data_IF_914276559623
#
_entry.id   IF_914276559623
#
_cell.length_a   1.000
_cell.length_b   1.000
_cell.length_c   1.000
_cell.angle_alpha   90.00
_cell.angle_beta   90.00
_cell.angle_gamma   90.00
#
_symmetry.space_group_name_H-M   'P 1'
#
loop_
_entity.id
_entity.type
_entity.pdbx_description
1 polymer ?
#
# COMPACT_ATOMS: atom_id res chain seq x y z
N UNK A 1 4.95 -22.60 1.89
CA UNK A 1 4.22 -22.56 0.25
C UNK A 1 2.57 -21.93 1.24
N UNK A 2 2.32 -20.71 1.15
CA UNK A 2 0.91 -20.21 1.37
C UNK A 2 0.71 -18.61 0.97
N UNK A 3 0.26 -19.06 -0.58
CA UNK A 3 -0.38 -17.63 -1.05
C UNK A 3 -1.75 -17.63 -0.61
N UNK A 4 -2.02 -16.70 0.51
CA UNK A 4 -3.37 -16.26 0.74
C UNK A 4 -3.94 -15.25 -0.08
N UNK A 5 -4.58 -15.73 -1.15
CA UNK A 5 -5.45 -14.86 -2.04
C UNK A 5 -6.36 -14.69 -1.45
N UNK A 6 -7.24 -13.31 -1.01
CA UNK A 6 -8.78 -13.24 -0.85
C UNK A 6 -9.39 -12.67 -1.66
N UNK A 7 -10.04 -13.38 -2.54
CA UNK A 7 -10.44 -12.79 -3.57
C UNK A 7 -12.04 -12.54 -3.06
N UNK A 8 -12.52 -11.03 -3.33
CA UNK A 8 -13.38 -9.76 -3.08
C UNK A 8 -14.80 -10.14 -2.86
N UNK A 9 -15.03 -10.13 -4.39
CA UNK A 9 -16.58 -10.40 -5.21
C UNK A 9 -17.35 -8.83 -4.66
N UNK A 10 -17.64 -8.34 -5.95
CA UNK A 10 -18.22 -6.44 -6.10
C UNK A 10 -19.62 -6.81 -4.84
N UNK A 11 -20.06 -5.60 -4.03
CA UNK A 11 -20.92 -5.43 -3.35
C UNK A 11 -20.44 -5.11 -1.83
N UNK A 12 -19.48 -6.31 -1.68
CA UNK A 12 -19.54 -6.44 0.11
C UNK A 12 -18.87 -6.17 0.90
N UNK A 13 -18.21 -4.61 0.59
CA UNK A 13 -17.66 -3.68 1.64
C UNK A 13 -15.65 -4.55 1.66
N UNK A 14 -15.34 -5.08 0.37
CA UNK A 14 -14.05 -5.35 0.12
C UNK A 14 -12.88 -4.02 0.49
N UNK A 15 -13.00 -3.27 0.28
CA UNK A 15 -12.09 -2.03 0.88
C UNK A 15 -12.00 -1.99 2.56
N UNK A 16 -13.57 -2.19 3.45
CA UNK A 16 -13.54 -2.22 4.26
C UNK A 16 -12.45 -3.59 5.15
N UNK A 17 -12.77 -4.94 4.44
CA UNK A 17 -11.89 -5.83 4.98
C UNK A 17 -10.68 -5.92 4.46
N UNK A 18 -9.79 -5.10 3.53
CA UNK A 18 -8.85 -4.70 3.30
C UNK A 18 -8.25 -3.62 4.50
N UNK A 19 -9.05 -2.75 4.97
CA UNK A 19 -8.14 -1.45 5.73
C UNK A 19 -8.77 -2.57 7.17
N UNK A 20 -9.56 -2.87 7.60
CA UNK A 20 -9.65 -4.27 8.63
C UNK A 20 -8.44 -5.27 8.78
N UNK A 21 -7.95 -5.44 7.61
CA UNK A 21 -6.65 -6.77 7.73
C UNK A 21 -5.51 -5.88 7.90
N UNK A 22 -5.39 -4.51 7.55
CA UNK A 22 -4.46 -3.98 7.52
C UNK A 22 -4.18 -3.61 9.07
N UNK A 23 -4.98 -2.94 9.58
CA UNK A 23 -5.25 -2.92 10.83
C UNK A 23 -5.14 -3.66 11.85
N UNK A 24 -5.56 -4.85 11.57
CA UNK A 24 -5.29 -6.30 12.27
C UNK A 24 -3.10 -6.61 12.50
N UNK A 25 -2.90 -6.40 11.04
CA UNK A 25 -1.74 -6.91 11.00
C UNK A 25 -0.59 -5.89 11.63
N UNK A 26 -0.94 -4.51 11.37
CA UNK A 26 -0.19 -3.57 12.24
C UNK A 26 -0.61 -3.35 13.57
N UNK A 27 -1.40 -3.55 14.09
CA UNK A 27 -1.38 -4.18 15.93
C UNK A 27 -0.60 -5.47 16.44
N UNK A 28 -1.39 -6.54 15.58
CA UNK A 28 -0.26 -7.84 15.65
C UNK A 28 1.48 -8.13 15.58
N UNK A 29 1.93 -7.58 14.76
CA UNK A 29 2.90 -7.72 14.01
C UNK A 29 3.66 -5.89 13.68
N UNK A 30 3.98 -4.92 14.54
CA UNK A 30 3.78 -3.59 14.64
C UNK A 30 5.44 -3.29 13.49
N UNK A 31 6.46 -4.18 13.18
CA UNK A 31 7.39 -3.84 12.59
C UNK A 31 7.33 -4.72 11.05
N UNK A 32 5.91 -5.07 10.90
CA UNK A 32 5.87 -5.34 9.41
C UNK A 32 5.68 -4.11 8.37
N UNK A 33 5.61 -4.04 7.04
CA UNK A 33 5.98 -3.33 6.30
C UNK A 33 4.81 -4.06 5.37
N UNK A 34 4.00 -3.02 4.76
CA UNK A 34 2.88 -3.32 4.04
C UNK A 34 2.84 -2.52 2.61
N UNK A 35 2.68 -3.68 1.45
CA UNK A 35 2.26 -2.68 0.46
C UNK A 35 1.11 -3.36 -0.18
N UNK A 36 -0.03 -2.47 -0.66
CA UNK A 36 -0.92 -1.84 -0.64
C UNK A 36 -1.29 -1.41 -1.98
N UNK A 37 -1.59 -2.53 -3.43
CA UNK A 37 -2.04 -1.93 -4.49
C UNK A 37 -3.24 -2.15 -4.99
N UNK A 38 -3.43 -1.48 -6.33
CA UNK A 38 -4.25 -1.50 -7.08
C UNK A 38 -3.98 -1.00 -8.40
N UNK A 39 -4.99 -1.67 -9.39
CA UNK A 39 -4.89 -1.32 -10.78
C UNK A 39 -4.71 0.22 -11.16
N UNK A 40 -5.50 1.20 -10.58
CA UNK A 40 -5.80 2.07 -10.71
C UNK A 40 -5.74 3.88 -9.32
N UNK A 41 -5.41 4.49 -10.14
CA UNK A 41 -4.90 5.95 -8.98
C UNK A 41 -6.13 5.76 -8.37
N UNK A 42 -7.14 5.77 -8.75
CA UNK A 42 -8.73 6.28 -8.31
C UNK A 42 -8.56 4.85 -6.97
N UNK A 43 -8.58 3.24 -7.79
CA UNK A 43 -8.78 2.49 -6.54
C UNK A 43 -7.90 2.51 -5.38
N UNK A 44 -6.81 2.94 -5.88
CA UNK A 44 -5.81 2.99 -4.19
C UNK A 44 -6.16 4.15 -3.04
N UNK A 45 -6.56 5.28 -4.38
CA UNK A 45 -7.14 6.23 -3.38
C UNK A 45 -8.42 6.34 -2.71
N UNK A 46 -9.63 5.47 -3.44
CA UNK A 46 -10.65 4.91 -2.25
C UNK A 46 -10.17 3.70 -1.04
N UNK A 47 -9.31 2.99 -1.33
CA UNK A 47 -8.40 2.39 -0.28
C UNK A 47 -8.10 3.12 0.83
N UNK A 48 -7.38 4.03 0.30
CA UNK A 48 -6.43 5.08 1.58
C UNK A 48 -7.41 5.76 2.01
N UNK A 49 -8.39 6.51 1.49
CA UNK A 49 -9.70 7.39 2.53
C UNK A 49 -10.48 6.24 3.11
N UNK A 50 -10.60 5.15 3.13
CA UNK A 50 -11.41 3.98 4.12
C UNK A 50 -10.40 3.69 4.88
N UNK A 51 -8.90 3.73 4.71
CA UNK A 51 -8.66 3.26 5.55
C UNK A 51 -8.35 4.24 6.83
N UNK A 52 -8.10 5.76 6.43
CA UNK A 52 -7.96 6.99 6.91
C UNK A 52 -8.90 6.84 7.89
N UNK A 53 -10.18 6.81 7.36
CA UNK A 53 -11.73 7.17 8.08
C UNK A 53 -11.95 6.04 9.03
N UNK A 54 -11.84 4.83 8.56
CA UNK A 54 -11.92 3.67 9.61
C UNK A 54 -10.39 3.98 10.83
N UNK A 55 -9.83 4.48 10.99
CA UNK A 55 -8.52 5.04 11.78
C UNK A 55 -8.76 5.96 12.13
N UNK A 56 -9.60 7.72 11.87
CA UNK A 56 -9.70 8.23 12.26
C UNK A 56 -10.33 8.53 14.03
N UNK A 57 -11.16 7.49 14.13
CA UNK A 57 -12.12 7.48 15.41
C UNK A 57 -11.11 6.33 16.46
N UNK A 58 -9.83 6.04 15.98
CA UNK A 58 -8.79 5.20 16.81
C UNK A 58 -8.06 6.46 17.59
N UNK A 59 -7.68 6.67 18.51
CA UNK A 59 -6.84 7.32 19.56
C UNK A 59 -5.54 6.92 19.16
N UNK A 60 -5.27 5.68 19.29
CA UNK A 60 -4.35 4.63 19.26
C UNK A 60 -3.35 4.74 17.72
N UNK A 61 -4.28 5.15 17.14
CA UNK A 61 -3.66 4.97 15.76
C UNK A 61 -3.84 6.50 14.88
N UNK A 62 -2.51 7.39 14.84
CA UNK A 62 -2.18 8.33 14.50
C UNK A 62 -1.41 8.14 13.25
N UNK A 63 -1.73 8.10 12.02
CA UNK A 63 -1.00 7.77 10.93
C UNK A 63 -0.12 9.35 11.18
N UNK A 64 1.26 9.06 11.22
CA UNK A 64 1.68 9.75 11.25
C UNK A 64 2.61 9.57 9.68
N UNK A 65 2.71 10.97 8.81
CA UNK A 65 2.75 11.20 7.47
C UNK A 65 4.80 9.98 6.79
N UNK A 66 5.04 10.14 8.40
CA UNK A 66 6.38 9.13 8.19
C UNK A 66 6.03 7.33 8.06
N UNK A 67 5.05 7.18 8.44
CA UNK A 67 4.18 5.84 8.50
C UNK A 67 3.55 5.60 7.59
N UNK A 68 3.18 6.13 6.79
CA UNK A 68 2.23 5.88 5.66
C UNK A 68 2.77 6.82 4.42
N UNK A 69 2.96 6.11 3.36
CA UNK A 69 3.25 6.65 1.71
C UNK A 69 1.93 6.36 0.76
N UNK A 70 1.63 7.32 -0.15
CA UNK A 70 0.68 7.24 -1.30
C UNK A 70 1.79 7.63 -2.68
N UNK A 71 2.41 6.34 -3.40
CA UNK A 71 2.93 6.85 -4.44
C UNK A 71 2.56 7.22 -5.97
N UNK A 72 3.09 8.59 -6.36
CA UNK A 72 2.06 8.69 -7.58
C UNK A 72 2.15 10.26 -7.91
N UNK A 73 1.91 11.00 -8.69
CA UNK A 73 1.81 12.54 -8.84
C UNK A 73 0.75 13.53 -8.30
N UNK A 74 0.86 14.49 -8.59
CA UNK A 74 0.20 15.44 -7.76
C UNK A 74 -1.08 15.27 -8.97
N UNK A 75 -1.18 15.20 -10.35
CA UNK A 75 -1.87 15.13 -11.01
C UNK A 75 -2.44 14.16 -11.38
N UNK A 76 -2.69 13.09 -10.56
CA UNK A 76 -2.41 11.67 -10.67
C UNK A 76 -3.86 11.16 -9.28
N UNK A 77 -2.82 11.93 -7.91
CA UNK A 77 -3.43 11.49 -6.93
C UNK A 77 -4.70 12.47 -6.48
N UNK A 78 -5.36 12.11 -5.44
CA UNK A 78 -6.65 13.03 -5.09
C UNK A 78 -6.29 14.04 -4.27
N UNK A 79 -6.35 15.19 -4.54
CA UNK A 79 -5.82 16.06 -3.55
C UNK A 79 -6.03 16.10 -2.20
N UNK A 80 -6.97 15.17 -1.61
CA UNK A 80 -7.26 15.02 -0.37
C UNK A 80 -5.81 14.15 0.60
N UNK A 81 -5.33 12.99 -0.64
CA UNK A 81 -3.94 12.61 -0.22
C UNK A 81 -2.47 13.10 -0.50
N UNK A 82 -2.26 13.98 -0.92
CA UNK A 82 -1.41 15.26 -1.16
C UNK A 82 -0.38 14.95 0.06
N UNK A 83 -1.03 14.87 1.57
CA UNK A 83 -0.15 14.98 2.44
C UNK A 83 0.52 13.53 2.70
N UNK A 84 0.70 12.74 2.04
CA UNK A 84 1.11 11.29 2.09
C UNK A 84 1.84 11.08 1.13
N UNK A 85 1.87 11.81 -0.32
CA UNK A 85 3.38 11.70 -1.20
C UNK A 85 4.43 11.79 -0.37
N UNK A 86 5.24 11.19 -1.16
CA UNK A 86 6.67 11.21 -0.35
C UNK A 86 7.23 12.22 -1.46
N UNK A 87 7.00 13.21 -1.39
CA UNK A 87 8.00 14.29 -1.72
C UNK A 87 6.92 15.90 -1.27
N UNK A 88 7.75 16.76 -0.75
CA UNK A 88 7.18 17.50 -0.43
C UNK A 88 7.55 18.96 -1.70
N UNK A 89 8.54 19.25 -2.57
CA UNK A 89 8.53 19.49 -3.58
C UNK A 89 9.15 18.52 -4.45
N UNK A 90 9.44 19.22 -5.47
CA UNK A 90 10.07 18.07 -6.91
C UNK A 90 11.42 17.77 -7.31
N UNK A 91 12.02 18.07 -6.61
CA UNK A 91 13.70 17.54 -6.79
C UNK A 91 14.24 17.04 -6.14
N UNK A 92 13.73 15.91 -4.94
CA UNK A 92 14.55 15.52 -3.85
C UNK A 92 13.99 13.43 -3.98
N UNK A 93 15.06 13.04 -5.27
CA UNK A 93 14.78 11.59 -4.90
C UNK A 93 15.47 10.28 -3.94
N UNK A 94 16.61 11.74 -3.27
CA UNK A 94 16.89 10.93 -1.92
C UNK A 94 15.78 10.70 -0.63
N UNK A 95 15.03 11.75 -0.63
CA UNK A 95 13.88 11.84 -0.03
C UNK A 95 13.04 10.74 0.02
N UNK A 96 12.79 10.59 -1.25
CA UNK A 96 11.64 9.68 -1.80
C UNK A 96 12.17 7.84 -1.51
N UNK A 97 13.36 7.52 -1.64
CA UNK A 97 13.68 6.17 -1.31
C UNK A 97 13.39 6.10 0.12
N UNK A 98 14.02 7.26 1.18
CA UNK A 98 13.88 7.21 2.25
C UNK A 98 12.89 7.19 2.75
N UNK A 99 11.72 7.65 2.91
CA UNK A 99 10.69 7.87 2.95
C UNK A 99 9.87 6.91 2.50
N UNK A 100 9.91 5.95 1.62
CA UNK A 100 9.64 5.06 1.39
C UNK A 100 10.20 3.33 2.49
N UNK A 101 11.51 3.98 1.77
CA UNK A 101 11.93 2.71 3.10
C UNK A 101 11.77 2.71 4.90
N UNK A 102 11.13 3.94 4.71
CA UNK A 102 10.96 3.72 6.51
C UNK A 102 9.50 3.67 6.73
N UNK A 103 8.66 3.67 5.68
CA UNK A 103 7.10 3.56 6.00
C UNK A 103 6.85 1.60 6.47
N UNK A 104 5.89 2.03 6.89
CA UNK A 104 4.80 1.19 8.03
C UNK A 104 3.90 0.56 6.74
N UNK A 105 3.58 1.71 5.73
CA UNK A 105 2.73 1.15 4.90
C UNK A 105 2.99 1.75 3.61
N UNK A 106 3.10 1.19 2.43
CA UNK A 106 2.93 2.10 1.56
C UNK A 106 1.65 1.56 0.33
N UNK A 107 0.91 2.62 0.04
CA UNK A 107 -0.21 2.78 -0.96
C UNK A 107 0.24 3.26 -2.70
N UNK A 108 -0.03 2.09 -3.31
CA UNK A 108 0.72 2.46 -5.02
C UNK A 108 -0.32 1.67 -6.26
N UNK A 109 0.21 2.02 -7.58
CA UNK A 109 -0.49 1.43 -8.01
C UNK A 109 -0.06 0.21 -8.28
N UNK A 110 -0.35 -0.58 -9.16
CA UNK A 110 0.27 -2.24 -9.44
C UNK A 110 1.18 -2.01 -10.90
N UNK A 111 1.05 -1.01 -11.57
CA UNK A 111 2.00 -0.77 -12.24
C UNK A 111 3.49 -0.03 -11.30
N UNK A 112 3.03 0.61 -11.18
CA UNK A 112 4.44 1.62 -10.14
C UNK A 112 4.94 0.59 -8.77
N UNK A 113 4.42 -0.29 -8.52
CA UNK A 113 4.79 -0.85 -7.49
C UNK A 113 6.14 -1.61 -7.80
N UNK A 114 5.88 -2.19 -9.45
CA UNK A 114 6.59 -3.01 -10.38
C UNK A 114 8.00 -1.93 -10.79
N UNK A 115 7.94 -1.15 -10.59
CA UNK A 115 9.11 0.03 -10.81
C UNK A 115 10.16 0.84 -9.76
N UNK A 116 10.77 1.32 -10.54
CA UNK A 116 11.91 2.42 -9.30
C UNK A 116 11.99 1.71 -7.68
N UNK A 117 12.00 2.76 -6.87
CA UNK A 117 12.20 2.08 -5.40
C UNK A 117 11.55 1.46 -4.57
N UNK A 118 10.01 0.70 -5.20
CA UNK A 118 9.90 -0.37 -5.06
C UNK A 118 10.06 -1.70 -5.15
N UNK A 119 10.19 -1.59 -6.74
CA UNK A 119 10.98 -2.16 -6.90
C UNK A 119 11.91 -3.05 -6.80
N UNK A 120 13.10 -2.77 -5.95
CA UNK A 120 14.06 -2.55 -4.89
C UNK A 120 13.47 -3.01 -3.52
N UNK A 121 13.15 -2.19 -2.73
CA UNK A 121 12.13 -2.42 -1.85
C UNK A 121 11.50 -4.13 -1.21
N UNK A 122 11.75 -4.22 -0.05
CA UNK A 122 11.02 -5.96 0.69
C UNK A 122 9.59 -5.34 1.35
N UNK A 123 8.77 -6.08 1.13
CA UNK A 123 7.57 -5.91 1.67
C UNK A 123 7.17 -7.06 2.70
N UNK A 124 6.93 -7.44 4.26
CA UNK A 124 6.90 -8.27 4.65
C UNK A 124 5.20 -8.75 4.06
N UNK A 125 4.31 -7.82 3.66
CA UNK A 125 2.92 -8.50 2.90
C UNK A 125 2.72 -7.39 1.86
N UNK A 126 2.29 -7.91 0.84
CA UNK A 126 1.45 -7.36 -0.10
C UNK A 126 -0.14 -7.59 -0.19
N UNK A 127 -0.65 -6.59 -0.38
CA UNK A 127 -2.37 -6.65 -0.80
C UNK A 127 -2.69 -5.87 -1.64
N UNK A 128 -2.87 -7.08 -2.91
CA UNK A 128 -3.57 -6.58 -4.42
C UNK A 128 -4.85 -6.61 -4.03
N UNK A 129 -5.57 -5.12 -4.41
CA UNK A 129 -7.17 -5.22 -4.81
C UNK A 129 -7.18 -5.15 -6.10
N UNK A 130 -8.54 -5.53 -6.69
CA UNK A 130 -8.77 -5.80 -7.74
C UNK A 130 -7.78 -6.87 -8.98
N UNK A 131 -7.30 -8.01 -8.01
CA UNK A 131 -6.47 -8.82 -8.44
C UNK A 131 -6.80 -9.38 -9.75
N UNK A 132 -7.96 -9.77 -10.03
CA UNK A 132 -8.26 -10.65 -11.15
C UNK A 132 -8.62 -9.59 -12.22
N UNK A 133 -8.66 -8.36 -12.03
CA UNK A 133 -8.17 -7.48 -13.42
C UNK A 133 -6.87 -7.28 -13.53
N UNK A 134 -5.66 -7.61 -12.88
CA UNK A 134 -4.51 -7.75 -12.87
C UNK A 134 -4.11 -9.35 -14.27
N UNK A 135 -4.70 -8.54 -15.74
CA UNK A 135 -4.69 -10.07 -16.39
C UNK A 135 -3.10 -10.03 -17.03
N UNK A 136 -2.39 -10.67 -16.63
CA UNK A 136 -1.22 -11.70 -17.00
C UNK A 136 -0.25 -10.64 -18.03
N UNK A 137 0.84 -9.84 -17.07
CA UNK A 137 1.71 -9.23 -17.55
C UNK A 137 3.18 -9.60 -16.35
N UNK A 138 4.21 -8.82 -16.90
CA UNK A 138 5.29 -8.90 -15.62
C UNK A 138 5.17 -8.03 -14.70
N UNK A 139 4.26 -7.45 -14.19
CA UNK A 139 3.90 -7.21 -13.36
C UNK A 139 3.29 -7.85 -12.04
N UNK A 140 2.79 -8.75 -12.14
CA UNK A 140 2.25 -9.90 -11.29
C UNK A 140 3.85 -10.80 -11.03
N UNK A 141 5.23 -10.83 -11.87
CA UNK A 141 6.05 -11.63 -11.45
C UNK A 141 7.13 -10.41 -10.63
N UNK A 142 6.80 -9.20 -10.79
CA UNK A 142 7.82 -8.14 -9.73
C UNK A 142 6.69 -8.54 -8.53
N UNK A 143 5.66 -8.36 -8.15
CA UNK A 143 5.34 -8.42 -7.43
C UNK A 143 5.21 -10.05 -6.32
N UNK A 144 5.57 -10.74 -6.82
CA UNK A 144 6.36 -12.10 -6.62
C UNK A 144 7.71 -12.17 -5.88
N UNK A 145 8.54 -11.28 -6.41
CA UNK A 145 9.63 -11.09 -5.85
C UNK A 145 9.97 -10.16 -4.87
N UNK A 146 8.86 -9.06 -4.45
CA UNK A 146 8.60 -8.22 -3.26
C UNK A 146 8.77 -9.08 -2.13
N UNK A 147 8.21 -10.72 -2.12
CA UNK A 147 8.15 -11.52 -0.74
C UNK A 147 9.61 -11.52 0.25
N UNK A 148 8.95 -11.57 1.37
CA UNK A 148 9.82 -12.54 2.63
C UNK A 148 8.89 -13.05 3.03
N UNK A 149 9.60 -13.91 3.74
CA UNK A 149 8.35 -15.33 3.92
C UNK A 149 7.95 -14.97 5.77
N UNK A 150 6.79 -14.76 5.80
CA UNK A 150 5.77 -13.87 6.86
C UNK A 150 5.80 -15.01 7.59
N UNK A 151 6.87 -14.77 8.76
CA UNK A 151 6.51 -15.21 10.28
C UNK A 151 6.60 -14.22 11.04
N UNK A 152 5.55 -14.33 12.07
CA UNK A 152 4.92 -13.71 13.11
C UNK A 152 6.08 -14.92 14.36
N UNK A 153 7.02 -13.96 14.27
CA UNK A 153 7.51 -14.66 15.81
C UNK A 153 7.67 -14.07 16.96
#
# INVERSE_FOLDING_TARGET
>A
MSCFGLTLSLGTGKTRVITSLISLLLHTCPTKTILVTAPTHQAVDTILKQFLQAHERNPDFKPSRRKLVRIGTRDTVDPAHWPYLPYNTVNDVETLDKRVYYSSIVFSTTLSAGVGVLATCKFDTVIVDEAAQVSNAPHTLQLQRQRTNCSCR
#
